data_IF_875031537625
#
_entry.id   IF_875031537625
#
_cell.length_a   1.000
_cell.length_b   1.000
_cell.length_c   1.000
_cell.angle_alpha   90.00
_cell.angle_beta   90.00
_cell.angle_gamma   90.00
#
_symmetry.space_group_name_H-M   'P 1'
#
loop_
_entity.id
_entity.type
_entity.pdbx_description
1 polymer ?
#
# COMPACT_ATOMS: atom_id res chain seq x y z
N UNK A 1 -7.29 15.60 12.77
CA UNK A 1 -6.19 16.10 13.36
C UNK A 1 -5.66 17.04 14.56
N UNK A 2 -4.40 16.35 15.54
CA UNK A 2 -4.18 17.28 16.19
C UNK A 2 -2.63 17.70 16.64
N UNK A 3 -1.93 18.60 17.24
CA UNK A 3 -0.95 19.30 17.00
C UNK A 3 0.31 17.89 17.47
N UNK A 4 -0.02 17.10 18.33
CA UNK A 4 0.56 15.93 18.74
C UNK A 4 0.76 14.46 17.37
N UNK A 5 -0.74 14.76 16.56
CA UNK A 5 0.06 13.39 14.94
C UNK A 5 0.94 14.59 14.40
N UNK A 6 0.64 15.76 14.17
CA UNK A 6 1.85 16.28 12.95
C UNK A 6 3.32 16.37 14.14
N UNK A 7 3.39 16.41 15.41
CA UNK A 7 4.50 15.71 15.78
C UNK A 7 5.25 14.20 16.05
N UNK A 8 4.36 13.32 16.00
CA UNK A 8 4.40 12.30 15.65
C UNK A 8 4.96 11.85 14.71
N UNK A 9 4.59 12.26 13.25
CA UNK A 9 5.09 12.32 12.00
C UNK A 9 6.39 12.92 11.65
N UNK A 10 6.50 13.68 12.06
CA UNK A 10 7.55 14.63 12.07
C UNK A 10 9.28 13.72 12.65
N UNK A 11 8.68 12.96 14.20
CA UNK A 11 9.53 12.13 14.49
C UNK A 11 9.69 10.96 14.05
N UNK A 12 8.51 10.36 12.99
CA UNK A 12 9.23 9.04 12.47
C UNK A 12 9.56 9.34 11.29
N UNK A 13 9.22 10.07 10.70
CA UNK A 13 10.20 10.62 9.50
C UNK A 13 11.53 11.12 9.48
N UNK A 14 11.68 11.95 10.50
CA UNK A 14 13.14 11.85 11.23
C UNK A 14 13.98 10.60 11.27
N UNK A 15 13.12 9.46 12.41
CA UNK A 15 13.58 8.66 12.71
C UNK A 15 14.38 7.71 10.88
N UNK A 16 12.95 7.57 10.27
CA UNK A 16 13.25 6.82 9.38
C UNK A 16 14.71 7.42 8.42
N UNK A 17 14.63 8.90 8.30
CA UNK A 17 16.23 9.36 7.74
C UNK A 17 17.24 8.64 8.13
N UNK A 18 16.96 9.03 9.45
CA UNK A 18 18.75 8.05 10.27
C UNK A 18 18.65 7.23 9.96
N UNK A 19 17.81 6.08 9.68
CA UNK A 19 18.14 5.02 9.91
C UNK A 19 18.46 4.61 8.82
N UNK A 20 17.74 5.27 7.47
CA UNK A 20 18.50 5.57 6.19
C UNK A 20 20.02 5.60 6.03
N UNK A 21 20.13 6.91 6.46
CA UNK A 21 21.46 7.15 6.66
C UNK A 21 22.91 6.73 7.48
N UNK A 22 22.37 6.05 8.47
CA UNK A 22 22.74 4.47 9.05
C UNK A 22 23.14 3.32 8.38
N UNK A 23 22.49 3.24 6.83
CA UNK A 23 22.28 2.54 6.32
C UNK A 23 21.21 0.54 6.43
N UNK A 24 20.72 1.24 6.73
CA UNK A 24 19.29 0.32 6.71
C UNK A 24 18.89 -0.30 5.62
N UNK A 25 18.74 -1.09 5.78
CA UNK A 25 17.82 -2.05 4.33
C UNK A 25 16.71 -1.53 3.81
N UNK A 26 16.38 -1.16 2.53
CA UNK A 26 15.04 -0.80 1.90
C UNK A 26 13.90 -1.55 2.74
N UNK A 27 14.01 -2.95 2.75
CA UNK A 27 12.75 -3.65 3.60
C UNK A 27 12.42 -3.55 4.66
N UNK A 28 13.47 -3.47 5.80
CA UNK A 28 13.56 -2.88 7.45
C UNK A 28 12.56 -1.60 7.37
N UNK A 29 12.85 -0.44 6.49
CA UNK A 29 12.39 0.75 6.69
C UNK A 29 11.00 0.65 5.99
N UNK A 30 10.42 0.37 4.74
CA UNK A 30 9.46 -0.38 4.45
C UNK A 30 8.36 -0.95 5.25
N UNK A 31 9.20 -1.67 6.29
CA UNK A 31 8.19 -2.47 7.33
C UNK A 31 7.77 -1.61 8.16
N UNK A 32 8.63 -1.00 9.09
CA UNK A 32 8.20 0.43 9.90
C UNK A 32 7.25 1.25 9.12
N UNK A 33 7.74 1.96 8.13
CA UNK A 33 6.35 2.97 7.07
C UNK A 33 4.91 2.15 7.20
N UNK A 34 4.85 0.73 6.91
CA UNK A 34 4.07 0.23 6.86
C UNK A 34 3.06 0.54 8.78
N UNK A 35 4.35 -0.48 9.55
CA UNK A 35 3.38 -0.53 11.34
C UNK A 35 3.47 0.74 11.29
N UNK A 36 3.86 2.04 11.13
CA UNK A 36 3.55 3.46 11.33
C UNK A 36 2.32 3.85 10.62
N UNK A 37 1.80 3.68 9.89
CA UNK A 37 0.67 3.87 9.01
C UNK A 37 -0.65 3.37 9.27
N UNK A 38 -0.19 2.16 9.56
CA UNK A 38 -1.45 0.87 10.30
C UNK A 38 -1.76 1.80 11.79
N UNK A 39 -0.48 1.98 12.25
CA UNK A 39 -0.76 2.58 13.72
C UNK A 39 -1.77 3.83 13.37
N UNK A 40 -1.34 4.73 12.39
CA UNK A 40 -2.36 6.27 12.48
C UNK A 40 -3.80 5.56 11.68
N UNK A 41 -3.74 4.77 11.16
CA UNK A 41 -5.06 4.78 10.38
C UNK A 41 -5.21 3.23 10.51
N UNK A 42 -6.42 2.99 11.92
CA UNK A 42 -6.73 1.60 12.43
C UNK A 42 -7.60 1.13 11.39
N UNK A 43 -7.92 -0.31 11.50
CA UNK A 43 -8.71 -0.97 10.63
C UNK A 43 -8.09 -1.62 8.76
N UNK A 44 -7.07 -0.95 8.81
CA UNK A 44 -6.25 -1.28 7.51
C UNK A 44 -4.96 -1.54 7.62
N UNK A 45 -4.27 -2.62 6.54
CA UNK A 45 -3.52 -3.44 6.72
C UNK A 45 -2.38 -2.82 5.33
N UNK A 46 -1.34 -1.98 5.89
CA UNK A 46 -0.33 -1.56 5.03
C UNK A 46 0.63 -2.32 3.97
N UNK A 47 0.76 -1.87 2.87
CA UNK A 47 1.86 -2.72 2.00
C UNK A 47 2.86 -1.64 0.99
N UNK A 48 3.72 -1.49 0.98
CA UNK A 48 4.65 -1.02 0.19
C UNK A 48 5.24 -2.36 -0.90
N UNK A 49 4.46 -1.93 -2.11
CA UNK A 49 5.18 -2.71 -3.17
C UNK A 49 5.88 -2.21 -4.65
N UNK A 50 7.00 -3.02 -4.66
CA UNK A 50 7.73 -2.24 -5.58
C UNK A 50 7.58 -2.67 -7.76
N UNK A 51 7.98 -1.94 -8.24
CA UNK A 51 7.86 -2.81 -9.81
C UNK A 51 9.23 -3.04 -10.02
N UNK A 52 9.44 -4.33 -10.44
CA UNK A 52 10.45 -5.26 -11.05
C UNK A 52 10.71 -4.85 -12.55
N UNK A 53 11.51 -5.22 -12.99
CA UNK A 53 12.07 -5.32 -14.32
C UNK A 53 10.98 -5.61 -15.56
N UNK A 54 10.06 -6.47 -15.03
CA UNK A 54 9.11 -7.52 -16.30
C UNK A 54 8.09 -5.91 -16.01
N UNK A 55 8.10 -4.95 -15.55
CA UNK A 55 7.11 -4.22 -14.83
C UNK A 55 5.67 -4.74 -13.70
N UNK A 56 6.21 -6.03 -13.39
CA UNK A 56 5.25 -6.40 -12.21
C UNK A 56 5.61 -5.89 -10.98
N UNK A 57 4.40 -5.67 -9.75
CA UNK A 57 4.27 -5.65 -8.92
C UNK A 57 4.77 -6.90 -7.90
N UNK A 58 5.73 -6.58 -7.01
CA UNK A 58 6.30 -7.24 -5.63
C UNK A 58 6.09 -6.96 -4.54
N UNK A 59 5.66 -7.74 -3.94
CA UNK A 59 6.12 -6.94 -2.51
C UNK A 59 7.60 -6.66 -1.46
N UNK A 60 7.53 -5.60 -0.91
CA UNK A 60 8.88 -4.94 -0.85
C UNK A 60 8.21 -5.33 1.25
N UNK A 61 7.17 -4.96 1.41
CA UNK A 61 6.95 -4.83 2.90
C UNK A 61 5.24 -4.83 2.73
N UNK A 62 4.15 -5.70 4.25
CA UNK A 62 3.65 -5.95 4.62
C UNK A 62 3.10 -6.53 6.01
N UNK A 63 3.88 -6.02 6.79
CA UNK A 63 4.10 -6.92 8.21
C UNK A 63 2.68 -7.51 8.97
N UNK A 64 2.05 -6.98 8.91
CA UNK A 64 1.02 -7.48 9.44
C UNK A 64 -0.03 -8.49 8.43
N UNK A 65 0.35 -8.22 6.69
CA UNK A 65 -0.56 -8.96 6.45
C UNK A 65 -0.27 -10.60 6.35
N UNK A 66 -1.37 -11.36 6.10
CA UNK A 66 -0.90 -13.13 6.34
C UNK A 66 -0.15 -13.18 5.44
N UNK A 67 0.76 -14.31 5.32
CA UNK A 67 1.82 -14.46 4.43
C UNK A 67 1.07 -14.89 2.83
N UNK A 68 0.25 -15.60 3.09
CA UNK A 68 -0.90 -16.27 1.87
C UNK A 68 -1.57 -15.09 1.16
N UNK A 69 -1.75 -13.97 1.78
CA UNK A 69 -2.04 -13.14 0.97
C UNK A 69 -0.93 -12.22 0.07
N UNK A 70 -0.29 -11.70 1.07
CA UNK A 70 1.44 -11.75 0.31
C UNK A 70 2.06 -12.14 -0.96
N UNK A 71 1.29 -13.53 -0.85
CA UNK A 71 1.76 -14.55 -1.88
C UNK A 71 1.04 -14.26 -3.05
N UNK A 72 -0.22 -13.80 -2.88
CA UNK A 72 -1.40 -13.45 -4.13
C UNK A 72 -1.10 -11.84 -4.55
N UNK A 73 -0.12 -11.19 -3.96
CA UNK A 73 -0.07 -9.91 -4.18
C UNK A 73 1.29 -9.76 -4.94
N UNK A 74 2.33 -11.27 -5.16
CA UNK A 74 3.29 -11.39 -6.21
C UNK A 74 2.91 -11.65 -7.99
N UNK A 75 4.07 -11.22 -8.39
CA UNK A 75 4.18 -10.95 -9.65
C UNK A 75 2.35 -10.13 -10.24
N UNK A 76 2.04 -9.20 -9.33
CA UNK A 76 0.94 -8.44 -10.14
C UNK A 76 1.16 -7.66 -11.09
N UNK A 77 0.24 -7.94 -12.28
CA UNK A 77 0.50 -7.26 -13.60
C UNK A 77 -0.34 -5.80 -13.52
N UNK A 78 -0.24 -4.85 -14.25
CA UNK A 78 -0.52 -3.55 -13.74
C UNK A 78 -1.69 -3.78 -14.64
N UNK A 79 -3.05 -3.18 -14.36
CA UNK A 79 -3.56 -3.18 -15.41
C UNK A 79 -5.22 -2.62 -15.34
N UNK A 80 -6.09 -2.68 -16.12
CA UNK A 80 -7.52 -1.81 -16.05
C UNK A 80 -7.75 -2.37 -14.04
N UNK A 81 -7.65 -4.06 -14.26
CA UNK A 81 -8.70 -4.39 -13.30
C UNK A 81 -7.79 -5.22 -12.34
N UNK A 82 -6.40 -4.93 -12.50
CA UNK A 82 -5.33 -5.35 -11.17
C UNK A 82 -5.39 -5.10 -9.99
N UNK A 83 -6.61 -4.64 -9.22
CA UNK A 83 -6.99 -3.90 -7.80
C UNK A 83 -6.22 -2.53 -7.85
N UNK A 84 -6.28 -1.71 -6.47
CA UNK A 84 -5.93 -0.68 -6.67
C UNK A 84 -4.52 -0.57 -6.78
N UNK A 85 -3.52 -1.03 -6.25
CA UNK A 85 -1.95 -1.52 -6.78
C UNK A 85 -2.16 -1.15 -7.80
N UNK A 86 -2.06 -2.67 -8.62
CA UNK A 86 -2.12 -2.11 -10.33
C UNK A 86 -2.50 -1.04 -11.10
N UNK A 87 -3.90 -0.73 -10.73
CA UNK A 87 -4.53 0.51 -11.29
C UNK A 87 -4.10 1.92 -10.91
N UNK A 88 -3.15 1.78 -9.81
CA UNK A 88 -2.21 2.70 -9.68
C UNK A 88 -1.20 3.31 -10.67
N UNK A 89 -0.42 2.21 -10.48
CA UNK A 89 0.44 1.99 -11.50
C UNK A 89 0.24 2.29 -13.11
N UNK A 90 -0.76 1.74 -13.31
CA UNK A 90 -1.61 1.77 -14.77
C UNK A 90 -1.79 3.19 -15.48
N UNK A 91 -3.12 3.80 -14.23
CA UNK A 91 -2.91 5.48 -14.68
C UNK A 91 -2.15 6.75 -14.14
N UNK A 92 -1.15 6.03 -13.03
CA UNK A 92 0.00 6.73 -12.85
C UNK A 92 -0.40 8.00 -11.52
N UNK A 93 -1.30 7.53 -11.16
CA UNK A 93 -2.11 8.68 -10.36
C UNK A 93 -2.99 7.51 -9.25
N UNK A 94 -2.92 7.74 -7.76
CA UNK A 94 -3.82 7.38 -6.47
C UNK A 94 -4.69 6.80 -7.03
N UNK A 95 -5.04 5.22 -6.47
CA UNK A 95 -6.46 4.73 -6.60
C UNK A 95 -7.01 4.46 -5.23
N UNK A 96 -8.60 5.31 -5.41
CA UNK A 96 -9.46 4.78 -4.21
C UNK A 96 -10.07 4.06 -4.53
N UNK A 97 -10.66 2.53 -4.15
CA UNK A 97 -11.38 1.86 -4.01
C UNK A 97 -12.32 1.99 -2.50
N UNK A 98 -13.35 2.08 -2.35
CA UNK A 98 -14.30 2.60 -1.09
C UNK A 98 -14.80 1.06 -0.71
N UNK A 99 -15.55 0.50 -2.21
CA UNK A 99 -16.08 -1.03 -1.98
C UNK A 99 -15.67 -2.30 -3.15
N UNK A 100 -14.92 -2.87 -2.65
CA UNK A 100 -14.28 -3.84 -3.60
C UNK A 100 -15.07 -4.96 -3.90
N UNK A 101 -15.74 -5.25 -3.34
CA UNK A 101 -16.85 -6.00 -3.73
C UNK A 101 -17.32 -5.99 -5.24
N UNK A 102 -17.76 -4.41 -5.12
CA UNK A 102 -18.30 -4.04 -6.21
C UNK A 102 -18.11 -3.54 -7.24
N UNK A 103 -16.77 -2.80 -6.90
CA UNK A 103 -15.85 -2.21 -8.42
C UNK A 103 -14.65 -3.00 -9.09
N UNK A 104 -15.27 -2.51 -10.56
CA UNK A 104 -14.70 -3.45 -11.48
C UNK A 104 -13.37 -3.71 -11.54
N UNK A 105 -12.62 -2.17 -11.03
CA UNK A 105 -11.27 -2.34 -10.83
C UNK A 105 -10.29 -3.47 -10.11
N UNK A 106 -11.54 -3.80 -9.50
CA UNK A 106 -10.87 -5.79 -8.79
C UNK A 106 -11.12 -7.19 -9.51
N UNK A 107 -11.72 -6.89 -10.72
CA UNK A 107 -12.14 -7.90 -11.72
C UNK A 107 -11.11 -9.50 -11.54
N UNK A 108 -9.73 -9.06 -11.89
CA UNK A 108 -9.15 -9.86 -12.14
C UNK A 108 -8.64 -10.64 -10.29
N UNK A 109 -8.86 -9.66 -9.75
CA UNK A 109 -8.54 -9.97 -8.16
C UNK A 109 -9.68 -10.48 -7.11
N UNK A 110 -11.08 -10.98 -8.22
CA UNK A 110 -12.20 -10.61 -7.47
C UNK A 110 -12.20 -11.85 -6.30
N UNK A 111 -11.50 -13.42 -6.54
CA UNK A 111 -12.04 -14.62 -5.95
C UNK A 111 -10.91 -14.10 -4.69
N UNK A 112 -9.61 -13.02 -4.95
CA UNK A 112 -8.84 -13.27 -3.69
C UNK A 112 -8.87 -12.08 -2.71
N UNK A 113 -10.53 -11.25 -3.26
CA UNK A 113 -10.91 -10.03 -2.40
C UNK A 113 -11.74 -10.49 -1.38
N UNK A 114 -12.68 -11.97 -2.40
CA UNK A 114 -13.33 -12.51 -1.34
C UNK A 114 -12.93 -13.34 -0.27
N UNK A 115 -11.93 -14.36 -0.54
CA UNK A 115 -11.04 -14.94 0.11
C UNK A 115 -10.55 -14.38 1.92
N UNK A 116 -9.78 -12.88 1.29
CA UNK A 116 -9.10 -12.40 2.46
C UNK A 116 -10.22 -11.22 3.22
N UNK A 117 -11.51 -11.01 2.62
CA UNK A 117 -12.43 -10.64 2.99
C UNK A 117 -12.46 -8.79 2.48
N UNK A 118 -11.54 -8.76 1.44
CA UNK A 118 -11.38 -7.45 1.62
C UNK A 118 -12.40 -6.26 1.04
N UNK A 119 -12.48 -5.21 1.94
CA UNK A 119 -13.10 -3.85 1.78
C UNK A 119 -13.29 -3.00 0.95
N UNK A 120 -12.38 -2.37 1.12
CA UNK A 120 -11.66 -1.45 0.76
C UNK A 120 -9.92 -1.33 0.42
N UNK A 121 -9.96 -0.60 -0.78
CA UNK A 121 -7.88 -0.40 -0.83
C UNK A 121 -7.67 1.06 -1.13
N UNK A 122 -6.39 1.88 -1.17
CA UNK A 122 -6.69 2.96 -1.46
C UNK A 122 -4.74 2.76 -1.69
N UNK A 123 -4.25 3.18 -2.92
CA UNK A 123 -2.84 3.20 -3.15
C UNK A 123 -2.45 4.16 -3.82
N UNK A 124 -1.59 4.55 -3.45
CA UNK A 124 -0.91 5.40 -4.01
C UNK A 124 0.77 5.03 -4.98
N UNK A 125 0.85 6.29 -5.90
CA UNK A 125 1.99 5.36 -6.58
C UNK A 125 3.46 6.01 -6.36
N UNK A 126 4.43 5.12 -6.13
CA UNK A 126 5.32 5.67 -5.69
C UNK A 126 6.57 5.84 -6.40
N UNK A 127 7.43 7.05 -6.49
CA UNK A 127 8.03 7.90 -7.54
C UNK A 127 10.04 8.04 -7.38
N UNK A 128 10.57 7.80 -7.97
CA UNK A 128 11.73 8.30 -8.01
C UNK A 128 11.79 8.97 -9.41
N UNK A 129 12.16 10.49 -8.78
CA UNK A 129 11.78 11.61 -9.75
C UNK A 129 10.62 11.27 -10.79
N UNK A 130 10.48 10.94 -11.85
CA UNK A 130 9.58 10.54 -13.51
C UNK A 130 9.15 9.31 -13.00
N UNK A 131 10.10 8.49 -12.57
CA UNK A 131 9.70 6.63 -12.97
C UNK A 131 8.85 6.36 -11.89
N UNK A 132 7.97 5.85 -11.91
CA UNK A 132 7.03 4.29 -11.30
C UNK A 132 7.93 3.71 -10.64
N UNK A 133 8.24 3.64 -9.24
CA UNK A 133 9.09 2.68 -8.45
C UNK A 133 8.40 1.38 -7.76
N UNK A 134 6.93 1.90 -7.65
CA UNK A 134 5.84 0.70 -6.76
C UNK A 134 5.00 1.42 -6.05
N UNK A 135 4.33 1.12 -5.37
CA UNK A 135 2.57 1.34 -4.71
C UNK A 135 3.11 1.75 -3.03
N UNK A 136 2.17 2.69 -2.44
CA UNK A 136 2.27 2.42 -0.86
C UNK A 136 0.43 1.98 -0.65
N UNK A 137 -0.26 0.98 0.02
CA UNK A 137 -0.91 1.15 -0.30
C UNK A 137 -2.09 0.66 1.35
N UNK A 138 -2.99 0.93 1.35
CA UNK A 138 -4.13 0.52 2.38
C UNK A 138 -5.26 -0.31 2.15
N UNK A 139 -5.03 -0.96 2.40
CA UNK A 139 -6.26 -2.37 2.26
C UNK A 139 -6.99 -2.54 3.61
N UNK A 140 -8.35 -2.28 3.73
CA UNK A 140 -8.93 -2.90 5.17
C UNK A 140 -10.41 -4.18 4.91
N UNK A 141 -10.34 -4.15 6.12
CA UNK A 141 -11.41 -5.04 5.80
C UNK A 141 -13.46 -4.75 6.43
N UNK A 142 -13.03 -3.32 6.14
CA UNK A 142 -14.44 -2.23 6.05
C UNK A 142 -14.31 -1.72 5.33
N UNK A 143 -15.34 -0.69 4.41
CA UNK A 143 -15.77 -0.16 3.22
C UNK A 143 -14.65 1.28 3.33
N UNK A 144 -14.93 2.34 2.40
CA UNK A 144 -15.07 3.43 2.93
C UNK A 144 -13.70 4.07 2.41
N UNK A 145 -13.35 5.42 2.66
CA UNK A 145 -12.48 6.14 1.95
C UNK A 145 -11.56 6.96 3.06
N UNK A 146 -10.12 7.35 2.36
CA UNK A 146 -9.62 8.26 3.76
C UNK A 146 -10.39 9.58 4.54
N UNK A 147 -11.18 9.36 5.35
CA UNK A 147 -11.85 10.70 6.01
C UNK A 147 -10.93 11.81 6.89
N UNK A 148 -11.09 13.20 6.87
CA UNK A 148 -9.74 13.76 7.29
C UNK A 148 -10.11 14.26 8.90
N UNK A 149 -10.28 13.24 9.65
CA UNK A 149 -10.91 13.97 11.13
C UNK A 149 -9.83 14.59 12.17
#
# INVERSE_FOLDING_TARGET
MNEGSHLALVHFSTRILQALAGGAQAVSLAEEICVFAESVISGRIASLMIVDENGHLQPLAAPHAPPELVRTLSDLIPGPHAGSCGNAIYRQEPVVVSDIPHDSRWDDLRVQAETWKLKSCWSWPVRKDKRLVGTFALTGLVEGEPSVD
#
